data_IF_857826635883
#
_entry.id   IF_857826635883
#
_cell.length_a   1.000
_cell.length_b   1.000
_cell.length_c   1.000
_cell.angle_alpha   90.00
_cell.angle_beta   90.00
_cell.angle_gamma   90.00
#
_symmetry.space_group_name_H-M   'P 1'
#
loop_
_entity.id
_entity.type
_entity.pdbx_description
1 polymer ?
#
# COMPACT_ATOMS: atom_id res chain seq x y z
N UNK A 1 -4.09 25.01 10.58
CA UNK A 1 -4.68 24.07 9.09
C UNK A 1 -4.36 22.29 9.57
N UNK A 2 -5.84 21.94 9.59
CA UNK A 2 -6.43 20.60 10.12
C UNK A 2 -6.29 19.50 9.23
N UNK A 3 -5.73 19.03 8.37
CA UNK A 3 -5.82 17.92 7.67
C UNK A 3 -6.35 16.74 7.99
N UNK A 4 -7.84 16.48 7.91
CA UNK A 4 -8.20 15.16 7.88
C UNK A 4 -7.15 14.55 7.73
N UNK A 5 -6.89 14.01 8.56
CA UNK A 5 -5.88 12.83 8.82
C UNK A 5 -6.94 11.72 7.99
N UNK A 6 -6.22 11.45 7.10
CA UNK A 6 -7.20 10.22 5.94
C UNK A 6 -6.65 9.22 6.63
N UNK A 7 -7.93 8.60 7.45
CA UNK A 7 -7.18 7.52 8.24
C UNK A 7 -6.58 6.01 7.50
N UNK A 8 -5.31 5.98 8.31
CA UNK A 8 -4.88 4.72 7.62
C UNK A 8 -5.50 3.19 8.06
N UNK A 9 -5.14 2.81 7.14
CA UNK A 9 -5.27 1.41 7.35
C UNK A 9 -4.53 0.20 6.99
N UNK A 10 -4.35 -0.99 7.24
CA UNK A 10 -4.37 -1.93 7.00
C UNK A 10 -5.28 -2.65 5.69
N UNK A 11 -4.41 -2.43 4.73
CA UNK A 11 -4.73 -3.10 3.37
C UNK A 11 -4.65 -4.58 3.34
N UNK A 12 -3.59 -4.98 3.30
CA UNK A 12 -3.45 -6.63 3.18
C UNK A 12 -1.91 -7.19 4.38
N UNK A 13 -2.17 -8.27 4.69
CA UNK A 13 -1.49 -9.21 5.03
C UNK A 13 -0.12 -9.83 4.21
N UNK A 14 1.02 -10.21 3.95
CA UNK A 14 2.12 -10.57 3.44
C UNK A 14 3.07 -11.80 4.03
N UNK A 15 3.33 -13.05 3.98
CA UNK A 15 4.51 -13.67 4.24
C UNK A 15 6.11 -13.34 3.13
N UNK A 16 5.57 -12.07 2.37
CA UNK A 16 7.13 -11.65 1.32
C UNK A 16 6.99 -10.51 1.90
N UNK A 17 8.61 -10.18 2.13
CA UNK A 17 8.96 -8.90 2.22
C UNK A 17 8.80 -8.20 1.30
N UNK A 18 8.74 -6.78 1.40
CA UNK A 18 8.92 -5.52 0.65
C UNK A 18 9.41 -5.68 -0.55
N UNK A 19 10.71 -5.93 -0.63
CA UNK A 19 11.30 -6.32 -1.91
C UNK A 19 10.85 -7.18 -3.24
N UNK A 20 9.93 -7.95 -2.53
CA UNK A 20 9.36 -8.98 -3.37
C UNK A 20 8.12 -8.36 -4.30
N UNK A 21 7.44 -7.35 -3.29
CA UNK A 21 6.03 -6.15 -4.20
C UNK A 21 6.52 -5.43 -4.58
N UNK A 22 7.05 -5.27 -5.61
CA UNK A 22 7.42 -4.19 -5.79
C UNK A 22 6.10 -3.11 -6.29
N UNK A 23 4.76 -3.66 -6.82
CA UNK A 23 3.57 -3.24 -6.50
C UNK A 23 3.23 -2.34 -5.21
N UNK A 24 3.90 -3.10 -3.90
CA UNK A 24 3.53 -2.16 -2.77
C UNK A 24 4.50 -1.38 -2.16
N UNK A 25 5.13 -0.65 -2.56
CA UNK A 25 5.95 0.22 -2.51
C UNK A 25 5.22 1.32 -1.58
N UNK A 26 6.30 2.07 -0.87
CA UNK A 26 5.05 3.13 0.41
C UNK A 26 5.77 4.33 -0.53
N UNK A 27 4.57 5.22 -1.02
CA UNK A 27 4.33 6.67 -1.97
C UNK A 27 3.94 5.79 -3.22
N UNK A 28 3.28 4.30 -3.24
CA UNK A 28 3.08 3.69 -4.87
C UNK A 28 1.37 3.84 -4.82
N UNK A 29 0.72 4.38 -5.45
CA UNK A 29 -1.19 4.68 -6.11
C UNK A 29 -1.64 3.43 -6.10
N UNK A 30 -1.82 2.50 -5.27
CA UNK A 30 -2.69 0.98 -5.95
C UNK A 30 -4.23 0.95 -5.72
N UNK A 31 -4.80 -0.03 -6.57
CA UNK A 31 -5.93 -0.38 -6.61
C UNK A 31 -6.31 -1.61 -5.45
N UNK A 32 -7.32 -1.31 -4.67
CA UNK A 32 -7.33 -2.46 -3.33
C UNK A 32 -8.93 -2.65 -3.08
N UNK A 33 -9.30 -3.38 -2.87
CA UNK A 33 -10.70 -3.55 -2.53
C UNK A 33 -12.11 -2.67 -3.13
N UNK A 34 -11.31 -2.43 -4.32
CA UNK A 34 -12.57 -1.28 -4.96
C UNK A 34 -12.38 -0.12 -4.75
N UNK A 35 -10.71 0.44 -4.18
CA UNK A 35 -10.87 2.08 -4.02
C UNK A 35 -9.29 2.08 -4.55
N UNK A 36 -8.60 3.05 -4.58
CA UNK A 36 -7.68 3.80 -4.89
C UNK A 36 -6.94 4.13 -3.40
N UNK A 37 -5.34 3.43 -2.51
CA UNK A 37 -4.81 3.82 -1.75
C UNK A 37 -3.75 4.07 -2.08
N UNK A 38 -2.65 4.88 -1.14
CA UNK A 38 -1.53 5.37 -1.15
C UNK A 38 -0.60 4.15 -0.53
N UNK A 39 0.18 3.48 -0.67
CA UNK A 39 0.97 2.78 0.22
C UNK A 39 1.78 4.29 1.28
N UNK A 40 1.55 3.71 2.80
CA UNK A 40 2.01 4.68 3.52
C UNK A 40 3.41 4.07 4.19
N UNK A 41 3.36 2.79 4.74
CA UNK A 41 4.20 1.78 5.34
C UNK A 41 4.03 0.43 5.37
N UNK A 42 5.36 0.23 5.59
CA UNK A 42 4.92 -1.49 6.08
C UNK A 42 5.88 -2.29 7.59
N UNK A 43 4.96 -2.75 7.86
CA UNK A 43 4.91 -2.78 9.53
C UNK A 43 5.39 -4.56 9.32
N UNK A 44 6.15 -5.19 9.78
CA UNK A 44 6.89 -6.47 10.48
C UNK A 44 6.18 -6.60 11.64
N UNK A 45 5.49 -7.62 11.58
CA UNK A 45 4.79 -8.49 12.56
C UNK A 45 5.00 -9.57 13.30
N UNK A 46 4.79 -9.71 14.77
CA UNK A 46 5.38 -11.12 14.87
C UNK A 46 5.52 -12.22 13.98
N UNK A 47 6.34 -13.11 14.20
CA UNK A 47 7.00 -14.11 13.21
C UNK A 47 5.73 -15.33 13.65
N UNK A 48 4.75 -16.31 12.76
CA UNK A 48 3.77 -17.14 12.96
C UNK A 48 4.80 -18.55 13.20
N UNK A 49 4.20 -19.02 13.97
CA UNK A 49 5.38 -19.93 14.42
C UNK A 49 4.34 -21.53 13.62
N UNK A 50 5.69 -21.99 13.07
CA UNK A 50 4.64 -23.35 12.20
C UNK A 50 4.80 -24.69 12.92
N UNK A 51 3.70 -25.33 13.02
CA UNK A 51 3.76 -27.03 13.60
C UNK A 51 4.81 -27.76 13.31
N UNK A 52 6.05 -27.78 12.44
CA UNK A 52 7.18 -28.24 12.66
C UNK A 52 8.23 -27.76 12.70
N UNK A 53 8.49 -26.89 13.64
CA UNK A 53 9.16 -26.46 14.03
C UNK A 53 9.89 -25.16 13.63
N UNK A 54 10.03 -24.02 13.48
CA UNK A 54 10.57 -22.48 12.33
C UNK A 54 9.11 -21.26 12.99
N UNK A 55 9.56 -20.47 12.00
CA UNK A 55 8.58 -19.46 12.19
C UNK A 55 8.59 -18.67 10.68
N UNK A 56 7.95 -18.50 10.27
CA UNK A 56 7.52 -17.56 9.03
C UNK A 56 7.02 -15.85 8.98
N UNK A 57 7.81 -14.84 8.95
CA UNK A 57 7.66 -13.57 8.62
C UNK A 57 6.71 -12.69 8.52
N UNK A 58 5.95 -12.09 8.85
CA UNK A 58 4.30 -11.57 8.34
C UNK A 58 4.61 -10.13 8.47
N UNK A 59 4.12 -9.47 7.35
CA UNK A 59 3.80 -8.22 6.90
C UNK A 59 2.24 -7.64 6.73
N UNK A 60 2.33 -6.21 7.19
CA UNK A 60 1.33 -5.41 6.82
C UNK A 60 1.65 -4.76 6.11
N UNK A 61 1.11 -4.16 5.09
CA UNK A 61 1.10 -2.97 3.90
C UNK A 61 -0.19 -2.15 4.81
N UNK A 62 -0.02 -0.82 5.13
CA UNK A 62 -0.59 0.21 5.46
C UNK A 62 -0.76 1.02 4.20
N UNK A 63 -2.14 1.66 3.99
CA UNK A 63 -2.55 2.58 3.33
C UNK A 63 -3.23 3.41 3.96
N UNK A 64 -3.08 4.58 2.88
CA UNK A 64 -4.58 5.72 3.44
C UNK A 64 -5.20 5.70 1.91
N UNK A 65 -6.71 5.73 1.67
CA UNK A 65 -7.23 6.10 0.71
C UNK A 65 -7.56 7.38 0.43
N UNK A 66 -7.34 7.61 -1.15
CA UNK A 66 -7.10 8.81 -2.12
C UNK A 66 -8.13 9.42 -1.77
N UNK A 67 -8.42 11.02 -1.89
CA UNK A 67 -9.61 11.52 -1.75
C UNK A 67 -9.75 11.80 -3.29
N UNK A 68 -11.00 12.30 -3.74
CA UNK A 68 -11.19 12.26 -5.00
C UNK A 68 -10.52 13.42 -5.99
N UNK A 69 -10.13 14.36 -5.50
CA UNK A 69 -9.16 15.79 -6.28
C UNK A 69 -7.54 14.91 -5.88
N UNK A 70 -7.39 13.82 -5.12
CA UNK A 70 -5.67 12.62 -5.47
C UNK A 70 -5.83 12.11 -6.33
N UNK A 71 -7.02 11.55 -6.60
CA UNK A 71 -7.91 10.62 -7.50
C UNK A 71 -7.57 10.89 -8.89
N UNK A 72 -7.91 12.50 -9.12
CA UNK A 72 -7.95 13.16 -10.36
C UNK A 72 -6.52 13.07 -10.60
N UNK A 73 -6.01 13.90 -9.45
CA UNK A 73 -4.18 14.12 -9.82
C UNK A 73 -3.48 12.89 -10.17
N UNK A 74 -3.41 11.46 -9.90
CA UNK A 74 -3.05 10.64 -10.09
C UNK A 74 -3.54 9.92 -11.55
N UNK A 75 -4.54 10.35 -11.91
CA UNK A 75 -5.32 9.96 -13.36
C UNK A 75 -4.62 11.01 -14.25
N UNK A 76 -4.97 11.68 -14.11
CA UNK A 76 -3.88 13.18 -15.03
C UNK A 76 -2.25 13.05 -14.88
N UNK A 77 -1.77 12.60 -13.93
CA UNK A 77 -0.55 12.41 -13.92
C UNK A 77 -0.20 10.91 -14.91
N UNK A 78 -1.19 9.62 -14.66
CA UNK A 78 -0.69 8.58 -15.42
C UNK A 78 -1.33 8.75 -16.81
N UNK A 79 -1.78 9.67 -17.32
CA UNK A 79 -2.30 9.87 -19.06
C UNK A 79 -1.22 10.65 -19.19
N UNK A 80 -0.53 11.30 -18.77
CA UNK A 80 0.71 12.46 -19.08
C UNK A 80 1.53 11.55 -18.95
N UNK A 81 1.67 10.57 -18.60
CA UNK A 81 2.90 9.11 -18.47
C UNK A 81 2.60 8.34 -19.69
N UNK A 82 1.26 8.08 -20.48
CA UNK A 82 0.94 7.30 -21.34
C UNK A 82 0.79 8.36 -22.26
N UNK A 83 0.50 9.17 -22.32
CA UNK A 83 0.82 10.05 -23.44
C UNK A 83 2.08 11.25 -23.61
N UNK A 84 3.12 10.82 -22.52
CA UNK A 84 3.92 11.59 -22.50
C UNK A 84 5.08 11.80 -23.87
N UNK A 85 5.20 12.70 -24.48
CA UNK A 85 5.58 13.52 -25.48
C UNK A 85 6.12 12.79 -26.80
#
# INVERSE_FOLDING_TARGET
MRWLRARERALFRTHQPEFRSPEWVVGQTVHHEGGLYRVTRWVELPPVPLDRGGSVGEWEVWGRRLSDREMRKELLDATDRILGP
#
